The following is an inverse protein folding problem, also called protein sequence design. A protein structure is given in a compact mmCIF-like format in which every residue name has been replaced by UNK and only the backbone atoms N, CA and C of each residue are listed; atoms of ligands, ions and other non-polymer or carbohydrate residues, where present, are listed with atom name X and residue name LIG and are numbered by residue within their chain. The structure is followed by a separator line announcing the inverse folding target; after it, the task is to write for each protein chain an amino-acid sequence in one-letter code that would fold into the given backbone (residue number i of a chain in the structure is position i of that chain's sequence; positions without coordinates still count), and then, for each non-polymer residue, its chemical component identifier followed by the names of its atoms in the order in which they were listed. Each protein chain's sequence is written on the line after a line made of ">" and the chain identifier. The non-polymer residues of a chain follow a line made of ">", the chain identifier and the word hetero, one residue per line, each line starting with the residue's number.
data_IF_273183392071
#
_entry.id   IF_273183392071
#
_cell.length_a   1.000
_cell.length_b   1.000
_cell.length_c   1.000
_cell.angle_alpha   90.00
_cell.angle_beta   90.00
_cell.angle_gamma   90.00
#
_symmetry.space_group_name_H-M   'P 1'
#
loop_
_entity.id
_entity.type
_entity.pdbx_description
1 polymer ?
#
# COMPACT_ATOMS: atom_id res chain seq x y z
N UNK A 1 8.01 3.37 41.02
CA UNK A 1 9.42 4.53 39.31
C UNK A 1 8.67 4.31 38.44
N UNK A 2 8.21 5.44 37.45
CA UNK A 2 8.08 5.23 36.26
C UNK A 2 9.11 4.68 35.89
N UNK A 3 8.90 3.85 35.07
CA UNK A 3 9.84 2.69 34.16
C UNK A 3 9.80 3.78 33.18
N UNK A 4 10.83 4.70 32.63
CA UNK A 4 11.16 5.49 31.46
C UNK A 4 11.03 4.30 30.14
N UNK A 5 10.53 4.35 28.88
CA UNK A 5 10.17 3.89 27.93
C UNK A 5 11.78 3.55 27.58
N UNK A 6 12.16 2.25 27.63
CA UNK A 6 13.18 1.85 26.77
C UNK A 6 14.03 3.18 24.78
N UNK A 7 14.62 3.84 25.41
CA UNK A 7 14.89 4.34 24.46
C UNK A 7 14.88 3.79 23.23
N UNK A 8 15.18 2.63 22.79
CA UNK A 8 15.36 1.76 21.72
C UNK A 8 14.41 1.86 21.06
N UNK A 9 13.05 2.23 21.61
CA UNK A 9 11.75 1.36 20.98
C UNK A 9 10.92 3.11 20.51
N UNK A 10 11.34 4.06 21.03
CA UNK A 10 10.89 5.39 20.57
C UNK A 10 11.69 5.75 19.37
N UNK A 11 13.43 5.33 19.39
CA UNK A 11 14.19 5.34 18.16
C UNK A 11 13.46 4.35 16.76
N UNK A 12 12.84 2.81 17.55
CA UNK A 12 12.89 2.61 16.46
C UNK A 12 11.50 3.08 15.85
N UNK A 13 10.30 3.54 16.39
CA UNK A 13 9.09 4.49 15.80
C UNK A 13 9.27 5.49 15.10
N UNK A 14 10.40 6.04 15.45
CA UNK A 14 10.54 7.20 14.71
C UNK A 14 11.17 7.19 13.48
N UNK A 15 12.23 6.05 13.71
CA UNK A 15 12.90 5.38 11.95
C UNK A 15 11.56 5.04 11.08
N UNK A 16 11.21 4.05 11.98
CA UNK A 16 9.96 3.17 11.06
C UNK A 16 9.34 4.62 10.88
N UNK A 17 8.38 5.37 10.91
CA UNK A 17 7.97 6.98 10.87
C UNK A 17 8.78 7.35 9.16
N UNK A 18 9.94 7.72 9.63
CA UNK A 18 10.97 7.90 8.47
C UNK A 18 10.82 7.18 7.30
N UNK A 19 11.09 5.72 7.38
CA UNK A 19 10.98 5.28 5.79
C UNK A 19 9.34 5.24 5.55
N UNK A 20 8.94 5.39 5.74
CA UNK A 20 7.54 5.98 5.02
C UNK A 20 7.56 6.86 4.13
N UNK A 21 8.82 7.92 4.55
CA UNK A 21 9.11 8.48 3.49
C UNK A 21 9.86 7.93 1.99
N UNK A 22 10.25 6.99 2.06
CA UNK A 22 11.03 6.34 1.53
C UNK A 22 10.14 5.50 0.85
N UNK A 23 9.35 4.72 0.83
CA UNK A 23 7.85 4.09 0.25
C UNK A 23 6.91 5.44 -0.43
N UNK A 24 6.93 6.51 -0.16
CA UNK A 24 6.18 7.82 -1.10
C UNK A 24 7.20 7.98 -2.11
N UNK A 25 8.64 8.10 -1.78
CA UNK A 25 9.72 8.44 -2.86
C UNK A 25 9.93 7.19 -3.87
N UNK A 26 9.92 6.16 -3.21
CA UNK A 26 9.22 5.25 -4.21
C UNK A 26 8.47 4.90 -5.02
N UNK A 27 6.93 5.41 -4.38
CA UNK A 27 5.83 5.43 -4.95
C UNK A 27 5.69 6.31 -6.52
N UNK A 28 6.60 7.61 -6.13
CA UNK A 28 6.73 8.71 -7.34
C UNK A 28 7.36 8.23 -8.23
N UNK A 29 8.69 7.79 -7.87
CA UNK A 29 9.18 7.23 -8.55
C UNK A 29 8.76 6.11 -9.58
N UNK A 30 8.04 4.82 -9.10
CA UNK A 30 6.95 4.27 -9.92
C UNK A 30 6.21 4.98 -10.68
N UNK A 31 5.64 6.26 -10.42
CA UNK A 31 4.62 6.92 -11.14
C UNK A 31 4.99 7.53 -12.56
N UNK A 32 6.40 7.97 -11.89
CA UNK A 32 7.48 9.08 -12.88
C UNK A 32 7.92 8.02 -14.05
N UNK A 33 7.73 6.48 -13.64
CA UNK A 33 8.63 5.59 -14.53
C UNK A 33 7.18 4.81 -15.57
N UNK A 34 5.83 4.89 -14.74
CA UNK A 34 4.90 4.97 -15.86
C UNK A 34 4.93 6.16 -16.59
N UNK A 35 4.67 7.24 -15.96
CA UNK A 35 4.40 7.87 -17.13
C UNK A 35 5.43 8.23 -18.08
N UNK A 36 6.77 8.01 -18.34
CA UNK A 36 7.36 8.29 -18.90
C UNK A 36 7.40 6.93 -20.10
N UNK A 37 6.88 5.62 -19.73
CA UNK A 37 7.20 4.56 -20.07
C UNK A 37 5.84 4.89 -21.27
N UNK A 38 4.85 4.93 -21.34
CA UNK A 38 3.30 5.49 -21.57
C UNK A 38 4.33 6.01 -22.77
N UNK A 39 4.55 7.63 -22.09
CA UNK A 39 4.95 8.76 -23.22
C UNK A 39 5.66 8.18 -24.34
N UNK A 40 6.95 7.82 -23.87
CA UNK A 40 7.60 7.22 -25.07
C UNK A 40 7.14 6.01 -25.96
N UNK A 41 5.87 4.95 -25.71
CA UNK A 41 5.95 4.04 -26.06
C UNK A 41 4.66 5.39 -27.52
N UNK A 42 3.68 6.13 -26.69
CA UNK A 42 2.69 7.04 -27.18
C UNK A 42 3.35 7.80 -28.63
N UNK A 43 4.74 8.58 -28.08
CA UNK A 43 5.93 9.24 -28.99
C UNK A 43 6.37 8.46 -30.05
N UNK A 44 6.72 6.32 -29.85
CA UNK A 44 7.10 6.21 -30.57
C UNK A 44 5.83 5.94 -31.83
N UNK A 45 4.30 5.57 -31.69
CA UNK A 45 3.22 5.42 -32.28
C UNK A 45 3.08 6.60 -32.80
N UNK A 46 3.12 7.49 -32.15
CA UNK A 46 3.10 9.18 -32.91
C UNK A 46 3.99 9.28 -34.37
N UNK A 47 5.31 8.92 -34.68
CA UNK A 47 6.29 8.74 -34.95
C UNK A 47 5.92 8.63 -36.19
N UNK A 48 5.24 6.55 -36.36
CA UNK A 48 5.17 6.15 -37.29
C UNK A 48 4.00 7.00 -37.75
N UNK A 49 3.18 7.24 -37.25
CA UNK A 49 1.67 7.44 -37.94
C UNK A 49 1.90 8.89 -38.58
N UNK A 50 2.72 9.52 -38.22
CA UNK A 50 3.03 11.07 -39.16
C UNK A 50 3.88 10.50 -40.36
N UNK A 51 4.54 9.22 -40.47
CA UNK A 51 5.44 8.85 -41.47
C UNK A 51 4.57 8.17 -42.67
N UNK A 52 2.84 7.65 -42.01
CA UNK A 52 1.84 7.76 -43.10
C UNK A 52 1.17 8.62 -43.77
N UNK A 53 0.00 8.32 -44.91
CA UNK A 53 -0.85 9.49 -45.48
C UNK A 53 -1.91 9.92 -44.42
N UNK A 54 -2.07 11.09 -44.32
CA UNK A 54 -2.98 11.94 -43.27
C UNK A 54 -4.08 10.87 -42.90
N UNK A 55 -4.40 10.27 -43.79
CA UNK A 55 -6.37 9.85 -43.98
C UNK A 55 -6.28 8.10 -43.14
N UNK A 56 -4.88 7.53 -43.24
CA UNK A 56 -4.38 6.60 -42.47
C UNK A 56 -3.69 6.39 -40.86
N UNK A 57 -3.82 7.90 -40.56
CA UNK A 57 -2.51 8.10 -39.01
C UNK A 57 -3.56 8.20 -38.23
N UNK A 58 -4.93 8.05 -38.15
CA UNK A 58 -6.00 7.38 -37.31
C UNK A 58 -6.00 5.89 -37.17
N UNK A 59 -6.54 5.58 -37.80
CA UNK A 59 -6.84 4.12 -38.16
C UNK A 59 -5.30 3.25 -37.39
N UNK A 60 -4.26 3.70 -38.01
CA UNK A 60 -2.97 3.52 -37.56
C UNK A 60 -2.84 3.59 -35.65
N UNK A 61 -3.24 4.91 -35.37
CA UNK A 61 -3.45 4.73 -33.78
C UNK A 61 -3.94 4.09 -33.11
N UNK A 62 -5.06 3.51 -33.52
CA UNK A 62 -6.35 2.55 -33.09
C UNK A 62 -5.92 1.65 -32.68
N UNK A 63 -4.99 0.88 -33.76
CA UNK A 63 -4.74 -0.65 -34.21
C UNK A 63 -3.34 -0.51 -33.53
N UNK A 64 -2.79 0.81 -33.36
CA UNK A 64 -1.25 0.31 -32.30
C UNK A 64 -1.06 0.74 -31.27
N UNK A 65 -2.01 1.56 -30.86
CA UNK A 65 -2.26 2.03 -28.88
C UNK A 65 -2.40 0.51 -28.24
N UNK A 66 -1.09 0.63 -27.09
CA UNK A 66 -1.06 -0.64 -26.63
C UNK A 66 -2.39 -0.60 -25.47
N UNK A 67 -3.42 -0.79 -25.52
CA UNK A 67 -4.46 -0.42 -24.74
C UNK A 67 -4.75 -0.82 -23.58
N UNK A 68 -4.18 -2.19 -23.78
CA UNK A 68 -4.08 -3.48 -22.74
C UNK A 68 -2.59 -3.40 -21.99
N UNK A 69 -1.69 -2.92 -22.70
CA UNK A 69 -0.63 -2.62 -22.11
C UNK A 69 -0.49 -1.51 -20.80
N UNK A 70 -1.00 -0.47 -21.36
CA UNK A 70 -1.27 0.87 -21.22
C UNK A 70 -2.21 0.86 -19.75
N UNK A 71 -2.78 -0.05 -19.82
CA UNK A 71 -3.50 -0.12 -18.59
C UNK A 71 -2.83 -1.05 -17.60
N UNK A 72 -2.73 -2.79 -17.87
CA UNK A 72 -1.92 -3.47 -16.81
C UNK A 72 -0.97 -2.91 -16.11
N UNK A 73 0.11 -2.73 -17.45
CA UNK A 73 1.06 -2.27 -16.51
C UNK A 73 1.25 -0.98 -15.76
N UNK A 74 0.76 -0.24 -15.49
CA UNK A 74 0.30 0.40 -14.43
C UNK A 74 -0.14 -0.23 -13.24
N UNK A 75 -1.43 -1.12 -13.75
CA UNK A 75 -2.19 -1.63 -12.32
C UNK A 75 -1.06 -2.65 -11.57
N UNK A 76 -0.30 -3.05 -12.01
CA UNK A 76 0.59 -4.20 -11.70
C UNK A 76 2.06 -3.48 -10.86
N UNK A 77 2.55 -2.24 -11.55
CA UNK A 77 3.29 -1.60 -10.30
C UNK A 77 2.70 -1.04 -9.50
N UNK A 78 1.22 -0.16 -9.38
CA UNK A 78 0.43 0.58 -8.30
C UNK A 78 -0.13 -0.90 -7.33
N UNK A 79 -0.21 -2.05 -7.66
CA UNK A 79 -0.27 -3.40 -7.04
C UNK A 79 1.18 -3.42 -6.29
N UNK A 80 2.07 -3.14 -6.87
CA UNK A 80 3.32 -3.61 -5.87
C UNK A 80 3.66 -2.84 -5.03
N UNK A 81 3.49 -1.41 -4.66
CA UNK A 81 3.45 -0.47 -3.97
C UNK A 81 2.62 -0.44 -3.00
N UNK A 82 1.24 -0.82 -3.40
CA UNK A 82 0.07 -1.19 -2.03
C UNK A 82 0.59 -2.48 -1.36
N UNK A 83 0.78 -3.58 -2.09
CA UNK A 83 1.58 -4.99 -1.12
C UNK A 83 2.49 -4.26 -0.36
N UNK A 84 3.19 -3.95 -1.13
CA UNK A 84 4.54 -3.29 -0.34
C UNK A 84 4.48 -2.65 0.79
N UNK A 85 3.95 -1.35 0.65
CA UNK A 85 3.01 -0.50 1.85
C UNK A 85 2.58 -1.08 3.10
N UNK A 86 1.95 -2.31 2.64
CA UNK A 86 1.18 -3.29 4.06
C UNK A 86 2.07 -4.27 4.55
N UNK A 87 2.88 -4.57 3.76
CA UNK A 87 3.94 -5.21 4.25
C UNK A 87 5.03 -4.81 5.29
N UNK A 88 5.60 -3.87 4.53
CA UNK A 88 6.30 -2.64 5.64
C UNK A 88 5.48 -2.47 6.93
N UNK A 89 4.22 -2.17 6.75
CA UNK A 89 3.47 -1.54 8.15
C UNK A 89 3.41 -2.78 9.11
N UNK A 90 3.40 -4.03 8.66
CA UNK A 90 3.17 -5.52 9.61
C UNK A 90 4.43 -6.03 9.84
N UNK A 91 5.09 -5.85 8.83
CA UNK A 91 6.91 -6.10 9.72
C UNK A 91 7.03 -4.75 10.50
N UNK A 92 7.17 -4.00 10.53
CA UNK A 92 7.33 -2.86 11.46
C UNK A 92 6.87 -2.59 12.66
N UNK A 93 5.45 -2.80 12.88
CA UNK A 93 4.36 -3.18 14.02
C UNK A 93 5.20 -4.26 14.65
N UNK A 94 5.28 -5.77 13.96
CA UNK A 94 5.90 -6.84 14.31
C UNK A 94 7.58 -6.80 15.50
N UNK A 95 8.02 -5.96 14.40
CA UNK A 95 9.35 -5.50 15.13
C UNK A 95 9.34 -4.84 16.49
N UNK A 96 8.21 -3.60 16.24
CA UNK A 96 7.90 -2.64 17.62
C UNK A 96 7.65 -3.76 18.62
N UNK A 97 6.67 -5.04 18.16
CA UNK A 97 6.40 -5.83 19.50
C UNK A 97 7.22 -6.78 19.74
N UNK A 98 8.49 -7.23 19.28
CA UNK A 98 9.35 -8.37 19.26
C UNK A 98 10.64 -6.97 20.25
N UNK A 99 11.03 -5.73 20.42
CA UNK A 99 11.56 -5.05 20.74
C UNK A 99 11.25 -4.84 22.16
N UNK A 100 9.82 -4.91 22.20
CA UNK A 100 9.07 -4.54 23.63
C UNK A 100 9.18 -5.61 24.14
N UNK A 101 9.06 -6.49 23.43
CA UNK A 101 8.81 -8.04 24.56
C UNK A 101 9.97 -8.45 25.04
N UNK A 102 11.08 -8.07 24.22
CA UNK A 102 12.48 -8.11 24.56
C UNK A 102 13.08 -7.35 26.06
N UNK A 103 12.96 -5.88 25.59
CA UNK A 103 12.78 -5.28 26.95
C UNK A 103 12.15 -5.19 28.67
N UNK A 104 10.84 -5.78 28.26
CA UNK A 104 10.11 -5.96 29.48
C UNK A 104 10.02 -7.34 29.32
N UNK A 105 10.54 -8.20 29.30
CA UNK A 105 10.64 -9.57 29.46
C UNK A 105 9.65 -10.13 29.37
N UNK A 106 8.34 -9.67 28.43
CA UNK A 106 7.36 -10.51 28.24
C UNK A 106 7.03 -11.15 27.28
N UNK A 107 6.42 -12.59 26.88
CA UNK A 107 6.35 -13.25 26.21
C UNK A 107 5.59 -12.62 25.13
N UNK A 108 6.06 -12.89 23.43
CA UNK A 108 5.73 -12.51 22.58
C UNK A 108 6.02 -13.28 21.46
N UNK A 109 4.98 -14.04 20.74
CA UNK A 109 5.09 -15.21 19.68
C UNK A 109 4.65 -14.74 18.40
N UNK A 110 6.04 -14.82 17.57
CA UNK A 110 4.97 -13.85 16.30
C UNK A 110 4.33 -14.51 15.37
N UNK A 111 2.90 -13.87 14.99
CA UNK A 111 1.67 -14.80 14.75
C UNK A 111 2.17 -15.01 13.34
N UNK A 112 1.08 -15.87 13.26
CA UNK A 112 1.42 -17.07 11.21
C UNK A 112 0.14 -16.41 10.67
N UNK A 113 -0.95 -15.96 11.36
CA UNK A 113 -1.97 -15.25 10.71
C UNK A 113 -2.25 -13.86 11.58
N UNK A 114 -2.67 -12.99 10.65
CA UNK A 114 -3.99 -12.07 11.49
C UNK A 114 -2.55 -11.22 12.22
N UNK A 115 -1.53 -11.07 11.38
CA UNK A 115 -0.56 -10.33 12.54
C UNK A 115 -0.41 -9.65 13.00
N UNK A 116 -1.24 -8.12 12.25
CA UNK A 116 -1.73 -6.72 12.65
C UNK A 116 -2.76 -6.51 13.73
N UNK A 117 -3.76 -7.66 13.71
CA UNK A 117 -4.80 -7.65 15.07
C UNK A 117 -4.16 -8.55 15.97
N UNK A 118 -2.94 -9.43 15.65
CA UNK A 118 -2.60 -9.92 17.30
C UNK A 118 -1.60 -8.88 17.70
N UNK A 119 -0.25 -8.35 17.13
CA UNK A 119 0.49 -7.12 17.53
C UNK A 119 -0.73 -5.99 17.92
N UNK A 120 -1.88 -5.76 17.75
CA UNK A 120 -2.21 -4.17 18.21
C UNK A 120 -2.80 -5.07 19.60
N UNK A 121 -3.48 -6.33 20.02
CA UNK A 121 -3.82 -6.87 20.75
C UNK A 121 -2.59 -6.92 22.27
N UNK A 122 -1.36 -7.17 21.11
CA UNK A 122 0.08 -7.06 22.41
C UNK A 122 0.09 -6.01 23.19
N UNK A 123 0.29 -4.72 22.08
CA UNK A 123 0.06 -3.88 22.12
C UNK A 123 -1.17 -2.58 23.32
N UNK A 124 -2.03 -2.78 23.17
CA UNK A 124 -3.20 -2.68 24.39
C UNK A 124 -2.82 -3.29 25.69
N UNK A 125 -2.59 -4.39 25.44
CA UNK A 125 -2.21 -5.48 26.60
C UNK A 125 -1.00 -4.28 28.06
N UNK A 126 -0.30 -3.66 27.02
CA UNK A 126 0.53 -2.92 27.79
C UNK A 126 0.27 -1.55 27.71
N UNK A 127 -0.89 -1.04 27.43
CA UNK A 127 -1.92 -0.18 27.24
C UNK A 127 -1.20 1.22 26.40
N UNK A 128 -1.00 0.64 25.37
CA UNK A 128 -1.05 1.33 24.20
C UNK A 128 -2.53 1.17 23.44
N UNK A 129 -2.75 2.75 23.32
CA UNK A 129 -3.93 2.72 22.58
C UNK A 129 -4.04 2.35 20.97
N UNK A 130 -5.18 1.29 20.37
CA UNK A 130 -5.30 1.49 19.63
C UNK A 130 -5.63 2.88 18.47
N UNK A 131 -5.54 2.79 17.67
CA UNK A 131 -5.68 3.23 16.05
C UNK A 131 -7.08 3.96 16.32
N UNK A 132 -7.52 5.73 15.77
CA UNK A 132 -8.90 5.59 15.78
C UNK A 132 -9.26 4.44 15.20
N UNK A 133 -11.27 4.46 15.30
CA UNK A 133 -11.40 3.16 14.63
C UNK A 133 -11.68 3.33 13.18
N UNK A 134 -11.56 4.28 12.38
CA UNK A 134 -11.96 5.32 11.45
C UNK A 134 -10.62 4.46 10.61
N UNK A 135 -9.28 4.85 11.11
CA UNK A 135 -7.87 4.43 10.52
C UNK A 135 -7.56 2.70 10.74
N UNK A 136 -8.40 2.48 11.48
CA UNK A 136 -8.23 1.17 12.27
C UNK A 136 -9.22 0.55 11.14
N UNK A 137 -10.35 0.59 11.22
CA UNK A 137 -10.54 -0.07 9.84
C UNK A 137 -10.54 0.31 8.63
N UNK A 138 -9.79 0.97 8.25
CA UNK A 138 -9.50 1.53 6.69
C UNK A 138 -8.01 0.58 6.70
N UNK A 139 -7.46 0.32 7.71
CA UNK A 139 -6.28 -0.78 7.81
C UNK A 139 -6.88 -2.06 7.00
N UNK A 140 -7.91 -2.72 8.12
CA UNK A 140 -8.60 -4.08 7.39
C UNK A 140 -9.33 -3.91 6.23
N UNK A 141 -9.27 -2.83 5.37
CA UNK A 141 -9.62 -2.67 4.20
C UNK A 141 -8.84 -2.84 3.47
N UNK A 142 -7.69 -1.95 3.56
CA UNK A 142 -6.46 -2.24 2.77
C UNK A 142 -5.82 -3.63 2.61
N UNK A 143 -5.80 -4.43 4.02
CA UNK A 143 -5.27 -5.97 4.32
C UNK A 143 -5.86 -6.86 3.00
N UNK A 144 -7.26 -6.65 3.12
CA UNK A 144 -8.03 -7.28 2.40
C UNK A 144 -7.66 -7.06 1.06
N UNK A 145 -7.32 -6.16 0.57
CA UNK A 145 -7.38 -5.77 -0.90
C UNK A 145 -5.95 -6.15 -0.98
N UNK A 146 -4.67 -5.79 0.33
CA UNK A 146 -3.40 -6.66 -0.43
C UNK A 146 -3.91 -8.11 -0.30
N UNK A 147 -4.63 -8.79 0.36
CA UNK A 147 -4.71 -10.38 0.15
C UNK A 147 -5.01 -10.68 -1.09
N UNK A 148 -6.20 -9.67 -1.36
CA UNK A 148 -6.91 -10.17 -2.98
C UNK A 148 -5.89 -10.04 -4.53
N UNK A 149 -4.64 -9.19 -4.14
CA UNK A 149 -3.57 -8.70 -4.83
C UNK A 149 -2.86 -9.87 -4.86
N UNK A 150 -2.04 -10.43 -3.61
CA UNK A 150 -1.30 -11.52 -3.71
C UNK A 150 -1.62 -12.98 -3.98
N UNK A 151 -2.81 -13.23 -3.96
CA UNK A 151 -3.69 -14.24 -4.26
C UNK A 151 -4.07 -14.10 -5.47
N UNK A 152 -4.37 -13.03 -6.49
CA UNK A 152 -4.55 -13.06 -7.55
C UNK A 152 -3.32 -12.71 -8.24
N UNK A 153 -2.30 -12.62 -8.21
CA UNK A 153 -0.64 -12.40 -8.70
C UNK A 153 -0.55 -10.71 -9.17
N UNK A 154 -1.13 -9.65 -8.28
CA UNK A 154 -1.02 -8.42 -8.55
C UNK A 154 -2.26 -7.71 -9.36
N UNK A 155 -3.25 -8.53 -9.51
CA UNK A 155 -4.55 -8.59 -10.46
C UNK A 155 -5.89 -8.74 -9.73
N UNK A 156 -6.44 -7.28 -9.30
CA UNK A 156 -7.39 -7.57 -8.72
C UNK A 156 -9.10 -7.69 -9.78
N UNK A 157 -8.52 -8.06 -11.10
CA UNK A 157 -9.36 -8.76 -11.95
C UNK A 157 -9.46 -10.10 -12.22
N UNK A 158 -8.80 -10.88 -11.55
CA UNK A 158 -8.55 -12.38 -11.58
C UNK A 158 -9.85 -13.01 -10.93
N UNK A 159 -10.85 -14.43 -11.54
CA UNK A 159 -11.96 -14.91 -11.48
C UNK A 159 -11.16 -16.06 -9.77
N UNK A 160 -10.41 -15.49 -9.65
CA UNK A 160 -9.60 -16.67 -8.63
C UNK A 160 -9.59 -16.00 -6.90
N UNK A 161 -10.66 -15.48 -6.71
CA UNK A 161 -11.16 -15.43 -5.45
C UNK A 161 -11.08 -14.06 -4.63
N UNK A 162 -11.65 -13.90 -3.50
CA UNK A 162 -12.19 -13.11 -2.66
C UNK A 162 -13.20 -11.62 -3.09
N UNK A 163 -14.40 -11.75 -2.54
CA UNK A 163 -15.18 -10.81 -3.05
C UNK A 163 -14.75 -9.40 -2.58
N UNK A 164 -13.97 -8.64 -3.66
CA UNK A 164 -13.31 -7.65 -3.77
C UNK A 164 -14.65 -6.56 -4.13
N UNK A 165 -15.55 -7.09 -4.76
CA UNK A 165 -16.38 -5.63 -5.01
C UNK A 165 -17.09 -5.52 -3.24
N UNK A 166 -17.16 -6.28 -2.16
CA UNK A 166 -17.71 -6.13 -1.08
C UNK A 166 -17.12 -5.13 -0.33
N UNK A 167 -15.94 -4.48 -0.89
CA UNK A 167 -14.71 -3.13 -0.02
C UNK A 167 -14.32 -2.89 -0.51
N UNK A 168 -13.53 -2.81 -1.62
CA UNK A 168 -12.99 -2.45 -2.78
C UNK A 168 -13.66 -0.54 -3.27
N UNK A 169 -14.95 -0.23 -2.48
CA UNK A 169 -15.08 0.92 -2.97
C UNK A 169 -15.33 1.91 -1.68
N UNK A 170 -14.83 1.66 -0.47
CA UNK A 170 -14.05 2.33 0.47
C UNK A 170 -13.02 2.57 0.56
N UNK A 171 -11.85 2.49 -0.58
CA UNK A 171 -11.26 2.35 -0.92
C UNK A 171 -10.65 3.41 -2.18
N UNK A 172 -10.01 4.46 -1.62
CA UNK A 172 -9.97 5.44 -2.80
C UNK A 172 -8.93 5.53 -3.62
N UNK A 173 -9.88 6.02 -4.75
CA UNK A 173 -8.32 5.54 -6.23
C UNK A 173 -8.62 3.68 -6.63
N UNK A 174 -9.80 3.50 -6.57
CA UNK A 174 -10.06 2.59 -7.16
C UNK A 174 -11.10 2.70 -7.92
N UNK A 175 -10.88 2.26 -8.86
CA UNK A 175 -12.78 2.48 -10.07
C UNK A 175 -12.79 1.71 -10.72
N UNK A 176 -14.19 1.16 -10.72
CA UNK A 176 -14.78 0.12 -11.94
C UNK A 176 -15.19 0.16 -13.22
N UNK A 177 -14.05 -0.40 -13.94
CA UNK A 177 -14.55 -0.33 -15.34
C UNK A 177 -15.47 -1.09 -15.94
N UNK A 178 -16.41 -1.10 -16.62
CA UNK A 178 -17.38 -2.06 -17.35
C UNK A 178 -16.58 -3.11 -18.23
N UNK A 179 -15.42 -2.75 -19.10
CA UNK A 179 -15.00 -3.66 -19.75
C UNK A 179 -13.59 -4.47 -19.02
N UNK A 180 -13.30 -3.31 -17.91
CA UNK A 180 -11.58 -4.05 -17.53
C UNK A 180 -11.33 -4.34 -15.76
N UNK A 181 -12.78 -4.32 -15.43
CA UNK A 181 -12.93 -4.55 -14.22
C UNK A 181 -12.37 -3.45 -13.38
N UNK A 182 -11.69 -3.50 -12.13
CA UNK A 182 -11.12 -2.62 -11.26
C UNK A 182 -9.71 -2.05 -11.59
N UNK A 183 -9.77 -1.31 -11.65
CA UNK A 183 -8.47 0.06 -12.12
C UNK A 183 -7.83 0.63 -10.81
N UNK A 184 -6.87 0.73 -10.31
CA UNK A 184 -6.28 1.09 -9.18
C UNK A 184 -5.55 2.17 -9.91
N UNK A 185 -5.92 3.59 -9.18
CA UNK A 185 -5.25 4.44 -9.85
C UNK A 185 -4.33 5.20 -8.58
N UNK A 186 -3.57 6.23 -9.26
CA UNK A 186 -2.21 6.86 -8.40
C UNK A 186 -2.88 6.96 -6.78
N UNK A 187 -4.23 7.35 -6.55
CA UNK A 187 -4.88 7.66 -5.57
C UNK A 187 -5.05 6.69 -4.72
N UNK A 188 -5.03 5.69 -4.90
CA UNK A 188 -5.27 4.57 -4.59
C UNK A 188 -4.06 4.14 -3.63
N UNK A 189 -3.03 4.13 -4.76
CA UNK A 189 -1.78 4.27 -3.60
C UNK A 189 -1.00 4.67 -2.28
N UNK A 190 -1.80 6.38 -2.77
CA UNK A 190 -1.59 7.35 -1.66
C UNK A 190 -3.04 7.32 -0.32
N UNK A 191 -3.90 7.27 -0.71
CA UNK A 191 -4.31 6.38 0.40
C UNK A 191 -4.18 5.12 1.32
N UNK A 192 -3.59 4.36 0.28
CA UNK A 192 -3.15 3.30 1.34
C UNK A 192 -1.26 3.73 1.84
N UNK A 193 -1.05 4.48 1.48
CA UNK A 193 0.23 5.28 2.06
C UNK A 193 0.17 6.16 3.10
N UNK A 194 -0.77 6.80 3.12
CA UNK A 194 -1.78 7.64 4.60
C UNK A 194 -2.23 6.89 5.51
N UNK A 195 -2.84 5.69 4.85
CA UNK A 195 -3.31 4.78 5.83
C UNK A 195 -2.09 4.33 6.85
N UNK A 196 -0.83 4.02 6.32
CA UNK A 196 0.31 3.78 6.90
C UNK A 196 0.36 4.74 7.66
N UNK A 197 0.73 5.56 7.54
CA UNK A 197 1.47 6.89 7.75
C UNK A 197 0.42 6.98 8.97
N UNK A 198 -0.27 6.84 9.25
CA UNK A 198 -1.49 7.48 10.45
C UNK A 198 -1.45 6.77 11.37
N UNK A 199 -1.42 5.59 11.03
CA UNK A 199 -1.55 4.23 11.93
C UNK A 199 -0.24 4.10 12.53
N UNK A 200 0.94 4.36 12.11
CA UNK A 200 2.24 4.43 12.63
C UNK A 200 2.47 5.52 13.80
N UNK A 201 2.05 6.93 12.80
CA UNK A 201 2.07 8.43 14.35
C UNK A 201 0.81 7.85 15.41
N UNK A 202 0.18 7.34 14.72
CA UNK A 202 -0.96 7.06 16.15
C UNK A 202 -0.82 6.10 17.36
N UNK A 203 0.16 5.02 16.64
CA UNK A 203 0.56 3.99 17.82
C UNK A 203 1.95 4.54 18.63
N UNK A 204 2.69 5.50 17.32
CA UNK A 204 3.82 6.27 18.35
C UNK A 204 3.17 7.32 19.82
N UNK A 205 2.41 8.06 19.02
CA UNK A 205 1.71 8.91 19.93
C UNK A 205 1.30 8.30 21.41
N UNK A 206 0.70 7.11 21.00
CA UNK A 206 0.14 6.65 22.17
C UNK A 206 0.75 5.93 23.29
N UNK A 207 1.98 5.26 22.52
CA UNK A 207 3.50 4.34 23.15
C UNK A 207 4.12 5.86 23.51
N UNK A 208 4.14 6.84 23.35
CA UNK A 208 4.86 8.31 23.83
C UNK A 208 3.94 8.44 25.28
N UNK A 209 3.00 8.90 24.70
CA UNK A 209 2.09 9.16 26.41
C UNK A 209 1.83 8.00 27.34
N UNK A 210 1.98 6.74 26.96
CA UNK A 210 1.99 5.22 28.29
C UNK A 210 3.13 5.80 28.77
N UNK A 211 4.55 6.11 28.33
CA UNK A 211 6.09 6.04 29.00
C UNK A 211 6.45 7.46 28.19
N UNK A 212 6.36 8.34 28.85
CA UNK A 212 6.78 9.83 28.97
C UNK A 212 8.06 9.97 28.80
#
# INVERSE_FOLDING_TARGET
>A
MPKEFPLGIKIGLDFTISMIYEHRAYHDAVEQAISEKINWRLNAIQKRANELPVSEQMEFIELNYPYRWALSFPQALRAHVIVGALSFLELQIINVCENIAQETMREFQRPSSDKLEYCMRFLCSLGVERPVESTWNKVKLCQKLRNSLIHNGLDLNTEKGEKVEEYVHEINGILKDDEHGYILERTACDDVLQTVENVLKEIRESTAKKWP
#
